data_IF_317356603023
#
_entry.id   IF_317356603023
#
_cell.length_a   1.000
_cell.length_b   1.000
_cell.length_c   1.000
_cell.angle_alpha   90.00
_cell.angle_beta   90.00
_cell.angle_gamma   90.00
#
_symmetry.space_group_name_H-M   'P 1'
#
loop_
_entity.id
_entity.type
_entity.pdbx_description
1 polymer ?
#
# COMPACT_ATOMS: atom_id res chain seq x y z
N UNK A 1 -39.63 -16.28 13.06
CA UNK A 1 -38.97 -14.95 13.11
C UNK A 1 -37.25 -15.80 13.80
N UNK A 2 -36.72 -17.22 13.29
CA UNK A 2 -35.64 -17.40 13.64
C UNK A 2 -34.65 -17.99 13.15
N UNK A 3 -34.98 -17.79 11.95
CA UNK A 3 -33.47 -18.10 10.76
C UNK A 3 -32.27 -17.32 10.56
N UNK A 4 -32.37 -16.02 10.89
CA UNK A 4 -31.40 -14.81 11.43
C UNK A 4 -30.33 -15.19 12.46
N UNK A 5 -31.09 -16.24 13.59
CA UNK A 5 -30.03 -16.01 14.50
C UNK A 5 -28.96 -16.88 14.92
N UNK A 6 -28.59 -17.91 14.38
CA UNK A 6 -27.57 -19.31 14.08
C UNK A 6 -26.36 -18.58 13.06
N UNK A 7 -26.76 -18.10 12.22
CA UNK A 7 -25.78 -17.82 11.55
C UNK A 7 -25.36 -16.52 11.83
N UNK A 8 -26.22 -15.24 12.56
CA UNK A 8 -25.23 -14.47 13.16
C UNK A 8 -24.37 -14.82 14.28
N UNK A 9 -24.81 -15.61 14.90
CA UNK A 9 -24.08 -16.37 16.22
C UNK A 9 -22.86 -16.91 15.63
N UNK A 10 -22.51 -17.96 14.37
CA UNK A 10 -21.56 -17.90 13.82
C UNK A 10 -20.66 -17.42 13.10
N UNK A 11 -20.95 -16.01 12.60
CA UNK A 11 -20.66 -15.04 11.76
C UNK A 11 -19.55 -13.97 13.19
N UNK A 12 -20.59 -13.96 14.15
CA UNK A 12 -19.86 -12.97 15.29
C UNK A 12 -18.80 -13.73 16.19
N UNK A 13 -19.37 -15.31 15.97
CA UNK A 13 -17.76 -16.03 16.60
C UNK A 13 -16.64 -15.43 15.48
N UNK A 14 -16.61 -15.92 14.36
CA UNK A 14 -16.04 -15.97 13.25
C UNK A 14 -15.59 -15.01 13.42
N UNK A 15 -15.69 -13.40 13.59
CA UNK A 15 -15.02 -11.99 13.55
C UNK A 15 -14.43 -11.77 14.89
N UNK A 16 -15.07 -12.50 16.17
CA UNK A 16 -14.32 -11.51 17.53
C UNK A 16 -12.85 -12.67 17.59
N UNK A 17 -12.65 -13.67 16.13
CA UNK A 17 -11.56 -14.78 16.36
C UNK A 17 -10.76 -14.14 15.36
N UNK A 18 -11.17 -12.87 14.73
CA UNK A 18 -9.93 -12.10 13.89
C UNK A 18 -9.50 -10.95 14.77
N UNK A 19 -7.53 -10.97 14.89
CA UNK A 19 -6.98 -10.73 15.79
C UNK A 19 -6.65 -8.74 14.90
N UNK A 20 -6.98 -8.65 13.95
CA UNK A 20 -7.12 -7.22 13.16
C UNK A 20 -8.05 -7.51 12.11
N UNK A 21 -8.83 -6.50 11.98
CA UNK A 21 -10.00 -6.15 10.90
C UNK A 21 -9.56 -5.34 10.20
N UNK A 22 -8.61 -5.56 9.02
CA UNK A 22 -8.25 -4.69 8.04
C UNK A 22 -9.29 -4.58 6.72
N UNK A 23 -8.47 -4.13 5.49
CA UNK A 23 -9.74 -4.42 4.64
C UNK A 23 -9.51 -5.47 4.12
N UNK A 24 -8.73 -6.46 3.72
CA UNK A 24 -8.83 -7.36 2.97
C UNK A 24 -9.24 -9.00 4.09
N UNK A 25 -9.37 -8.66 5.46
CA UNK A 25 -10.50 -9.11 6.22
C UNK A 25 -11.68 -8.83 6.39
N UNK A 26 -11.85 -8.13 6.01
CA UNK A 26 -13.32 -7.24 5.90
C UNK A 26 -14.10 -7.66 4.86
N UNK A 27 -13.23 -7.56 3.69
CA UNK A 27 -13.68 -8.33 1.71
C UNK A 27 -13.97 -9.92 2.04
N UNK A 28 -13.17 -10.11 2.98
CA UNK A 28 -13.41 -11.71 2.93
C UNK A 28 -14.05 -12.17 3.76
N UNK A 29 -14.18 -11.68 4.87
CA UNK A 29 -15.69 -11.92 6.04
C UNK A 29 -16.71 -11.39 4.82
N UNK A 30 -16.88 -10.72 4.41
CA UNK A 30 -18.06 -10.05 3.43
C UNK A 30 -18.35 -10.79 2.50
N UNK A 31 -17.57 -11.30 1.96
CA UNK A 31 -17.69 -13.16 1.21
C UNK A 31 -18.20 -13.73 1.69
N UNK A 32 -17.49 -14.49 2.95
CA UNK A 32 -17.72 -15.42 3.19
C UNK A 32 -19.32 -15.56 4.28
N UNK A 33 -19.48 -13.93 4.95
CA UNK A 33 -21.09 -13.78 5.07
C UNK A 33 -21.97 -14.08 4.13
N UNK A 34 -22.06 -13.66 2.83
CA UNK A 34 -22.69 -14.23 1.81
C UNK A 34 -23.18 -15.05 1.70
N UNK A 35 -21.76 -15.76 1.18
CA UNK A 35 -21.88 -17.43 1.21
C UNK A 35 -22.71 -18.12 2.06
N UNK A 36 -22.25 -18.13 3.92
CA UNK A 36 -23.12 -18.84 4.57
C UNK A 36 -24.70 -18.40 4.42
N UNK A 37 -24.68 -17.21 4.19
CA UNK A 37 -26.33 -16.56 3.94
C UNK A 37 -27.11 -17.34 3.01
N UNK A 38 -26.47 -17.54 1.67
CA UNK A 38 -27.05 -17.88 0.24
C UNK A 38 -27.27 -19.41 0.58
N UNK A 39 -26.52 -20.48 1.65
CA UNK A 39 -26.50 -21.64 2.00
C UNK A 39 -27.72 -21.70 3.16
N UNK A 40 -27.95 -20.75 3.95
CA UNK A 40 -28.97 -20.51 5.12
C UNK A 40 -30.20 -20.51 4.35
N UNK A 41 -30.51 -19.47 3.20
CA UNK A 41 -31.89 -19.30 2.76
C UNK A 41 -31.94 -21.17 2.25
N UNK A 42 -31.12 -21.57 1.36
CA UNK A 42 -31.37 -23.15 0.32
C UNK A 42 -31.48 -23.98 1.74
N UNK A 43 -31.18 -23.89 2.39
CA UNK A 43 -31.02 -25.61 3.37
C UNK A 43 -32.24 -25.43 4.60
N UNK A 44 -32.72 -24.12 4.78
CA UNK A 44 -33.44 -23.74 5.70
C UNK A 44 -32.84 -24.47 7.00
N UNK A 45 -31.49 -23.98 7.53
CA UNK A 45 -30.73 -24.46 8.28
C UNK A 45 -31.29 -24.68 9.95
N UNK A 46 -31.17 -25.58 10.56
CA UNK A 46 -31.63 -26.26 11.53
C UNK A 46 -30.73 -25.81 13.04
N UNK A 47 -29.65 -25.88 12.79
CA UNK A 47 -28.60 -25.77 13.73
C UNK A 47 -27.06 -24.79 13.61
N UNK A 48 -26.53 -24.42 14.52
CA UNK A 48 -25.41 -24.24 14.33
C UNK A 48 -24.14 -25.35 13.81
N UNK A 49 -24.57 -26.51 14.31
CA UNK A 49 -23.65 -27.59 13.56
C UNK A 49 -23.93 -28.62 12.03
N UNK A 50 -25.05 -27.69 11.62
CA UNK A 50 -24.92 -27.72 10.17
C UNK A 50 -24.13 -26.58 9.48
N UNK A 51 -24.24 -26.05 9.83
CA UNK A 51 -23.06 -24.59 9.43
C UNK A 51 -21.56 -25.50 9.49
N UNK A 52 -21.29 -25.82 11.00
CA UNK A 52 -19.80 -26.10 11.47
C UNK A 52 -19.28 -27.52 9.91
N UNK A 53 -20.53 -28.64 9.58
CA UNK A 53 -20.17 -29.42 9.50
C UNK A 53 -19.57 -28.99 7.90
N UNK A 54 -19.79 -27.85 6.98
CA UNK A 54 -20.01 -27.87 5.87
C UNK A 54 -19.40 -26.67 5.91
N UNK A 55 -18.91 -25.23 6.43
CA UNK A 55 -17.79 -24.43 6.38
C UNK A 55 -16.81 -24.50 7.44
N UNK A 56 -16.67 -25.34 8.44
CA UNK A 56 -15.98 -25.82 9.19
C UNK A 56 -16.15 -24.94 10.93
N UNK A 57 -15.20 -25.17 11.93
CA UNK A 57 -15.28 -24.19 12.85
C UNK A 57 -14.83 -23.39 12.94
N UNK A 58 -15.81 -21.96 13.49
CA UNK A 58 -14.99 -20.20 13.64
C UNK A 58 -13.67 -20.60 13.04
N UNK A 59 -13.04 -21.51 14.38
CA UNK A 59 -11.81 -20.89 14.48
C UNK A 59 -10.89 -21.78 13.27
N UNK A 60 -11.46 -23.29 12.96
CA UNK A 60 -10.19 -23.57 11.81
C UNK A 60 -10.88 -22.56 10.55
N UNK A 61 -11.89 -22.27 10.06
CA UNK A 61 -12.13 -21.14 8.89
C UNK A 61 -11.28 -19.38 9.04
N UNK A 62 -11.14 -19.20 10.62
CA UNK A 62 -9.80 -18.24 10.32
C UNK A 62 -8.66 -18.77 10.42
N UNK A 63 -7.93 -19.81 10.75
CA UNK A 63 -6.94 -20.05 10.91
C UNK A 63 -6.63 -20.77 9.46
N UNK A 64 -7.33 -21.12 8.71
CA UNK A 64 -7.35 -21.21 7.04
C UNK A 64 -7.24 -20.24 6.44
N UNK A 65 -7.40 -18.93 6.82
CA UNK A 65 -7.58 -17.88 6.28
C UNK A 65 -6.09 -17.00 6.46
N UNK A 66 -5.95 -17.22 7.65
CA UNK A 66 -4.83 -16.93 8.39
C UNK A 66 -3.43 -17.61 7.71
N UNK A 67 -3.30 -18.60 7.23
CA UNK A 67 -2.50 -19.66 7.12
C UNK A 67 -2.18 -19.36 5.58
N UNK A 68 -3.20 -18.86 4.65
CA UNK A 68 -3.71 -19.07 3.34
C UNK A 68 -2.93 -17.31 3.39
N UNK A 69 -3.94 -16.54 4.09
CA UNK A 69 -3.31 -15.03 3.89
C UNK A 69 -1.96 -15.04 4.26
N UNK A 70 -1.35 -15.26 5.24
CA UNK A 70 0.29 -14.58 5.51
C UNK A 70 0.95 -15.51 3.99
N UNK A 71 1.23 -16.34 3.12
CA UNK A 71 1.69 -16.71 1.79
C UNK A 71 1.24 -15.19 0.92
N UNK A 72 0.28 -14.89 0.69
CA UNK A 72 0.00 -14.12 0.03
C UNK A 72 -0.20 -12.68 0.00
N UNK A 73 -0.10 -12.06 2.03
CA UNK A 73 -0.60 -11.10 2.60
C UNK A 73 1.22 -10.31 2.64
N UNK A 74 2.06 -11.88 3.52
CA UNK A 74 3.24 -11.08 3.84
C UNK A 74 3.99 -10.88 2.57
N UNK A 75 3.90 -11.54 1.25
CA UNK A 75 4.35 -11.13 -0.08
C UNK A 75 3.91 -9.79 -0.10
N UNK A 76 2.73 -8.90 -0.48
CA UNK A 76 1.92 -8.07 -1.19
C UNK A 76 2.60 -7.25 0.57
N UNK A 77 2.69 -7.04 0.88
CA UNK A 77 3.06 -6.13 2.24
C UNK A 77 4.90 -6.07 2.31
N UNK A 78 5.46 -7.51 2.21
CA UNK A 78 7.03 -7.38 1.88
C UNK A 78 7.94 -6.36 0.61
N UNK A 79 6.64 -6.57 -0.49
CA UNK A 79 7.22 -5.75 -1.70
C UNK A 79 7.04 -4.08 -1.59
N UNK A 80 5.65 -3.81 -0.76
CA UNK A 80 5.51 -2.30 -0.97
C UNK A 80 6.75 -1.54 -0.07
N UNK A 81 7.06 -2.42 1.25
CA UNK A 81 8.00 -1.68 1.83
C UNK A 81 9.52 -1.41 1.70
N UNK A 82 10.02 -2.54 0.25
CA UNK A 82 10.95 -1.66 -0.43
C UNK A 82 10.96 -0.97 -1.71
N UNK A 83 9.78 -0.98 -2.04
CA UNK A 83 9.26 -0.25 -3.20
C UNK A 83 9.49 1.18 -2.98
N UNK A 84 8.85 1.33 -1.37
CA UNK A 84 9.09 2.33 -0.67
C UNK A 84 10.58 3.08 -0.31
N UNK A 85 11.28 2.18 -0.04
CA UNK A 85 12.93 3.20 0.19
C UNK A 85 13.37 2.62 -1.47
N UNK A 86 13.10 1.92 -2.48
CA UNK A 86 13.35 2.56 -3.74
C UNK A 86 13.35 3.78 -4.19
N UNK A 87 11.73 4.35 -4.14
CA UNK A 87 11.57 5.65 -4.48
C UNK A 87 12.03 6.92 -3.37
N UNK A 88 12.48 6.81 -1.94
CA UNK A 88 13.06 7.48 -1.24
C UNK A 88 14.61 7.73 -1.86
N UNK A 89 15.26 6.53 -2.33
CA UNK A 89 16.65 6.66 -2.53
C UNK A 89 16.20 7.54 -4.09
N UNK A 90 15.87 7.25 -4.81
CA UNK A 90 15.37 7.36 -6.25
C UNK A 90 15.73 9.57 -6.03
N UNK A 91 14.32 9.70 -5.24
CA UNK A 91 14.15 11.34 -4.81
C UNK A 91 15.25 11.98 -4.17
N UNK A 92 16.53 11.27 -3.36
CA UNK A 92 17.47 11.55 -2.75
C UNK A 92 18.60 12.03 -4.08
N UNK A 93 18.64 10.81 -5.05
CA UNK A 93 19.51 11.06 -6.07
C UNK A 93 19.11 12.27 -7.47
N UNK A 94 17.74 12.09 -7.69
CA UNK A 94 17.58 13.57 -7.97
C UNK A 94 17.69 15.20 -7.74
N UNK A 95 17.24 14.78 -6.09
CA UNK A 95 17.74 16.38 -5.50
C UNK A 95 19.56 16.80 -5.53
N UNK A 96 20.19 15.56 -5.41
CA UNK A 96 21.48 15.84 -5.44
C UNK A 96 22.16 16.09 -6.67
N UNK A 97 21.50 15.46 -8.15
CA UNK A 97 21.45 16.26 -9.44
C UNK A 97 20.85 17.39 -9.65
N UNK A 98 20.26 18.07 -9.32
CA UNK A 98 19.29 19.11 -9.46
C UNK A 98 20.18 19.96 -8.42
N UNK A 99 20.60 19.76 -7.51
CA UNK A 99 22.07 20.63 -7.23
C UNK A 99 23.07 21.05 -7.53
N UNK A 100 23.67 19.96 -8.28
CA UNK A 100 24.30 19.99 -9.00
C UNK A 100 24.05 20.70 -10.20
N UNK A 101 23.28 20.39 -10.98
CA UNK A 101 22.50 21.05 -12.28
C UNK A 101 22.61 22.62 -11.98
N UNK A 102 22.19 23.29 -10.76
CA UNK A 102 21.30 24.32 -10.85
C UNK A 102 22.96 25.07 -10.14
N UNK A 103 24.34 24.29 -9.42
CA UNK A 103 25.33 24.57 -9.40
C UNK A 103 26.12 25.06 -10.91
N UNK A 104 26.09 24.30 -11.61
CA UNK A 104 26.66 24.69 -12.92
C UNK A 104 26.25 26.00 -13.82
N UNK A 105 24.43 25.40 -13.49
CA UNK A 105 24.07 27.14 -14.34
C UNK A 105 24.81 28.55 -13.44
N UNK A 106 24.66 28.61 -12.04
CA UNK A 106 25.33 30.09 -11.56
C UNK A 106 26.18 29.98 -12.14
N UNK A 107 27.26 28.75 -12.05
CA UNK A 107 28.90 29.09 -12.19
C UNK A 107 28.88 29.75 -13.79
N UNK A 108 27.91 29.02 -14.89
CA UNK A 108 28.41 29.63 -16.12
C UNK A 108 27.36 30.84 -16.18
N UNK A 109 27.08 31.33 -15.80
CA UNK A 109 26.78 33.11 -15.67
C UNK A 109 27.02 33.77 -14.79
N UNK A 110 28.07 33.07 -13.92
CA UNK A 110 29.14 33.76 -13.49
C UNK A 110 30.55 34.20 -14.19
N UNK A 111 30.79 33.42 -15.03
CA UNK A 111 31.76 33.34 -16.28
C UNK A 111 31.35 34.28 -17.05
N UNK A 112 30.26 34.28 -17.84
CA UNK A 112 30.05 34.97 -18.79
C UNK A 112 30.20 36.19 -18.55
N UNK A 113 29.14 37.22 -17.11
CA UNK A 113 29.87 37.96 -16.93
C UNK A 113 30.91 38.71 -16.42
N UNK A 114 31.96 37.67 -16.11
CA UNK A 114 33.09 38.25 -15.66
C UNK A 114 33.62 38.33 -17.21
N UNK A 115 33.73 37.38 -18.23
CA UNK A 115 34.19 37.51 -19.57
C UNK A 115 33.50 38.81 -20.66
N UNK A 116 32.34 39.33 -19.97
CA UNK A 116 31.93 40.67 -20.68
C UNK A 116 32.38 41.43 -20.19
N UNK A 117 33.03 41.41 -18.33
CA UNK A 117 33.31 42.86 -18.08
C UNK A 117 34.65 42.82 -18.49
N UNK A 118 35.74 41.87 -18.97
CA UNK A 118 37.24 41.77 -19.44
C UNK A 118 37.37 42.05 -20.96
N UNK A 119 36.08 42.12 -21.41
CA UNK A 119 36.13 42.36 -22.85
C UNK A 119 35.77 44.08 -22.66
N UNK A 120 35.06 44.29 -22.23
CA UNK A 120 34.40 46.08 -22.30
C UNK A 120 35.49 46.54 -21.59
N UNK A 121 36.53 46.38 -20.55
CA UNK A 121 37.57 46.97 -20.27
C UNK A 121 38.79 47.18 -21.38
N UNK A 122 39.16 45.69 -22.33
CA UNK A 122 39.98 45.83 -23.17
C UNK A 122 40.00 46.76 -24.05
N UNK A 123 38.44 46.63 -24.60
CA UNK A 123 38.22 47.46 -25.76
C UNK A 123 38.31 49.09 -25.16
N UNK A 124 37.72 49.59 -24.02
CA UNK A 124 38.02 50.87 -23.90
C UNK A 124 39.52 51.55 -23.88
N UNK A 125 40.77 50.84 -23.57
CA UNK A 125 42.25 50.55 -23.62
C UNK A 125 42.58 51.34 -24.82
N UNK A 126 41.73 50.09 -25.70
CA UNK A 126 42.15 50.31 -27.23
C UNK A 126 42.30 51.67 -27.85
N UNK A 127 41.00 51.95 -27.69
CA UNK A 127 39.98 53.56 -27.81
C UNK A 127 40.90 55.01 -27.12
N UNK A 128 41.53 54.16 -26.20
CA UNK A 128 42.16 55.94 -25.43
C UNK A 128 43.74 55.96 -25.99
N UNK A 129 44.42 55.39 -26.50
CA UNK A 129 45.74 55.48 -27.69
C UNK A 129 45.53 55.78 -29.29
#
# INVERSE_FOLDING_TARGET
MKRKSFTAIYLHKIKNLFPILGKQERQYLKGFENTVQDYADDHSILSIQDLIREFGTPQEVVDSYINQADSNYLSKKMKKNTFIKRIVLIVVSCLLMFIGFYAVLVYKDFQITKNEHIEKEEIIIEYEE
#
